data_IF_060935573767
#
_entry.id   IF_060935573767
#
_cell.length_a   1.000
_cell.length_b   1.000
_cell.length_c   1.000
_cell.angle_alpha   90.00
_cell.angle_beta   90.00
_cell.angle_gamma   90.00
#
_symmetry.space_group_name_H-M   'P 1'
#
loop_
_entity.id
_entity.type
_entity.pdbx_description
1 polymer ?
#
# COMPACT_ATOMS: atom_id res chain seq x y z
N UNK A 1 -22.06 39.90 38.94
CA UNK A 1 -21.89 38.88 39.09
C UNK A 1 -23.45 37.98 39.08
N UNK A 2 -24.04 37.95 38.53
CA UNK A 2 -24.37 36.80 37.44
C UNK A 2 -23.89 35.53 37.73
N UNK A 3 -25.20 34.42 37.50
CA UNK A 3 -26.70 34.65 37.20
C UNK A 3 -27.16 33.26 36.96
N UNK A 4 -29.02 33.06 37.74
CA UNK A 4 -28.97 31.78 37.83
C UNK A 4 -29.41 30.88 36.37
N UNK A 5 -29.83 30.33 36.69
CA UNK A 5 -30.50 28.80 35.44
C UNK A 5 -31.08 29.70 34.66
N UNK A 6 -31.30 29.14 33.54
CA UNK A 6 -32.12 29.20 32.64
C UNK A 6 -32.29 27.84 31.44
N UNK A 7 -33.71 26.79 31.71
CA UNK A 7 -34.57 26.53 30.84
C UNK A 7 -35.39 26.43 31.20
N UNK A 8 -36.27 26.31 30.10
CA UNK A 8 -36.58 25.50 29.11
C UNK A 8 -37.46 26.71 27.72
N UNK A 9 -37.43 25.79 26.65
CA UNK A 9 -38.95 25.98 25.88
C UNK A 9 -39.01 24.78 24.35
N UNK A 10 -39.80 24.28 24.64
CA UNK A 10 -40.39 23.15 23.54
C UNK A 10 -41.69 24.41 22.95
N UNK A 11 -41.21 24.43 21.48
CA UNK A 11 -42.22 24.76 20.28
C UNK A 11 -42.93 23.71 19.24
N UNK A 12 -44.36 23.56 19.75
CA UNK A 12 -44.70 22.72 18.94
C UNK A 12 -45.71 23.66 17.98
N UNK A 13 -45.71 23.67 17.16
CA UNK A 13 -46.40 23.85 15.65
C UNK A 13 -46.85 23.02 14.64
N UNK A 14 -47.91 22.79 14.41
CA UNK A 14 -48.20 21.72 13.48
C UNK A 14 -49.07 22.48 12.27
N UNK A 15 -49.34 21.74 11.12
CA UNK A 15 -49.84 21.68 10.06
C UNK A 15 -50.11 20.26 9.33
N UNK A 16 -51.52 20.06 9.71
CA UNK A 16 -51.82 19.21 9.34
C UNK A 16 -52.67 19.13 7.80
N UNK A 17 -52.60 18.04 6.82
CA UNK A 17 -53.45 17.90 5.51
C UNK A 17 -53.35 16.47 5.21
N UNK A 18 -54.59 15.95 5.41
CA UNK A 18 -54.89 14.71 5.25
C UNK A 18 -55.08 14.57 3.56
N UNK A 19 -54.46 13.50 3.04
CA UNK A 19 -55.06 12.03 2.68
C UNK A 19 -55.89 12.25 1.28
N UNK A 20 -56.16 10.97 0.46
CA UNK A 20 -55.95 9.72 0.87
C UNK A 20 -55.38 8.71 -0.40
N UNK A 21 -54.89 7.18 0.36
CA UNK A 21 -55.48 5.96 -0.65
C UNK A 21 -54.85 5.58 -1.16
N UNK A 22 -54.10 4.31 -1.14
CA UNK A 22 -54.21 3.25 -1.98
C UNK A 22 -53.05 3.06 -3.48
N UNK A 23 -52.41 2.28 -3.35
CA UNK A 23 -52.54 0.63 -3.83
C UNK A 23 -51.22 0.48 -3.53
N UNK A 24 -50.84 -0.87 -3.15
CA UNK A 24 -49.68 -2.33 -3.60
C UNK A 24 -48.73 -2.57 -4.56
N UNK A 25 -48.14 -2.45 -4.60
CA UNK A 25 -46.87 -3.65 -4.69
C UNK A 25 -46.13 -3.20 -6.00
N UNK A 26 -44.77 -3.37 -5.53
CA UNK A 26 -43.92 -3.77 -6.47
C UNK A 26 -43.95 -4.00 -8.21
N UNK A 27 -42.86 -3.86 -8.79
CA UNK A 27 -42.18 -5.09 -9.57
C UNK A 27 -40.56 -4.68 -9.12
N UNK A 28 -40.06 -6.17 -9.36
CA UNK A 28 -38.74 -6.58 -9.54
C UNK A 28 -38.17 -6.39 -10.56
N UNK A 29 -37.42 -5.03 -10.93
CA UNK A 29 -36.58 -5.16 -12.60
C UNK A 29 -34.91 -5.13 -11.68
N UNK A 30 -34.13 -6.14 -12.11
CA UNK A 30 -32.64 -6.33 -12.02
C UNK A 30 -31.90 -5.06 -12.96
N UNK A 31 -30.78 -5.03 -12.75
CA UNK A 31 -30.05 -4.23 -13.90
C UNK A 31 -29.50 -5.00 -14.69
N UNK A 32 -30.32 -4.98 -15.72
CA UNK A 32 -29.65 -5.22 -17.37
C UNK A 32 -28.50 -3.98 -17.32
N UNK A 33 -27.34 -4.86 -17.99
CA UNK A 33 -26.39 -3.69 -18.89
C UNK A 33 -26.55 -2.66 -19.15
N UNK A 34 -26.24 -1.36 -19.00
CA UNK A 34 -25.93 -0.28 -20.45
C UNK A 34 -24.61 -0.20 -20.08
N UNK A 35 -23.89 0.04 -21.22
CA UNK A 35 -22.84 0.78 -21.10
C UNK A 35 -23.31 2.39 -21.82
N UNK A 36 -22.18 3.37 -21.21
CA UNK A 36 -22.19 4.71 -21.44
C UNK A 36 -20.49 4.45 -21.11
N UNK A 37 -19.74 5.20 -22.15
CA UNK A 37 -18.65 5.73 -22.96
C UNK A 37 -18.47 6.77 -22.33
N UNK A 38 -17.08 7.14 -21.54
CA UNK A 38 -15.43 6.78 -21.85
C UNK A 38 -15.37 7.76 -20.19
N UNK A 39 -14.42 7.21 -20.02
CA UNK A 39 -13.55 7.96 -18.83
C UNK A 39 -12.32 7.07 -19.12
N UNK A 40 -11.27 7.06 -19.31
CA UNK A 40 -10.02 6.07 -19.34
C UNK A 40 -9.53 5.60 -18.55
N UNK A 41 -10.27 4.39 -18.69
CA UNK A 41 -9.47 3.10 -17.84
C UNK A 41 -8.16 2.62 -18.52
N UNK A 42 -6.92 3.54 -18.67
CA UNK A 42 -5.77 2.53 -18.55
C UNK A 42 -5.24 0.71 -18.09
N UNK A 43 -5.15 0.45 -19.04
CA UNK A 43 -4.75 -0.76 -19.12
C UNK A 43 -4.37 -1.44 -17.81
N UNK A 44 -5.40 -1.78 -16.82
CA UNK A 44 -5.13 -2.62 -15.50
C UNK A 44 -4.34 -3.88 -16.45
N UNK A 45 -3.14 -4.07 -17.04
CA UNK A 45 -2.38 -4.67 -16.90
C UNK A 45 -2.74 -5.86 -15.66
N UNK A 46 -3.39 -6.96 -15.35
CA UNK A 46 -3.53 -7.23 -13.96
C UNK A 46 -1.72 -7.55 -13.62
N UNK A 47 -1.74 -6.41 -12.72
CA UNK A 47 -0.49 -7.21 -12.09
C UNK A 47 0.14 -8.86 -11.45
N UNK A 48 0.66 -9.07 -11.58
CA UNK A 48 0.74 -10.36 -11.18
C UNK A 48 1.76 -10.22 -9.51
N UNK A 49 1.05 -10.54 -8.67
CA UNK A 49 1.49 -10.30 -7.46
C UNK A 49 2.30 -11.67 -6.53
N UNK A 50 3.49 -11.98 -6.73
CA UNK A 50 3.79 -13.06 -5.82
C UNK A 50 3.86 -12.68 -4.15
N UNK A 51 2.53 -14.11 -3.71
CA UNK A 51 2.54 -13.81 -2.26
C UNK A 51 3.17 -15.13 -1.61
N UNK A 52 3.21 -15.25 -0.05
CA UNK A 52 4.07 -15.96 0.35
C UNK A 52 5.78 -15.81 0.52
N UNK A 53 6.30 -14.69 0.69
CA UNK A 53 7.80 -14.90 0.20
C UNK A 53 8.19 -15.30 1.96
N UNK A 54 9.40 -16.71 1.25
CA UNK A 54 10.27 -17.32 2.53
C UNK A 54 11.06 -16.81 3.29
N UNK A 55 10.03 -16.56 4.45
CA UNK A 55 10.98 -16.07 5.63
C UNK A 55 12.60 -16.29 5.88
N UNK A 56 12.96 -17.34 5.62
CA UNK A 56 14.60 -17.31 6.01
C UNK A 56 15.71 -17.07 4.62
N UNK A 57 14.45 -16.67 3.77
CA UNK A 57 15.50 -15.45 2.23
C UNK A 57 15.07 -14.04 3.04
N UNK A 58 14.47 -13.70 3.48
CA UNK A 58 14.07 -12.35 3.31
C UNK A 58 15.16 -11.84 4.28
N UNK A 59 16.06 -12.18 5.29
CA UNK A 59 16.75 -11.52 5.71
C UNK A 59 18.28 -11.00 5.02
N UNK A 60 18.52 -11.66 3.91
CA UNK A 60 19.58 -11.45 3.00
C UNK A 60 19.20 -10.69 2.17
N UNK A 61 18.13 -10.53 1.65
CA UNK A 61 17.16 -9.07 0.67
C UNK A 61 16.84 -7.72 1.45
N UNK A 62 16.35 -7.99 2.76
CA UNK A 62 16.05 -6.78 3.17
C UNK A 62 16.83 -6.26 4.06
N UNK A 63 17.84 -6.95 4.81
CA UNK A 63 19.08 -6.21 5.58
C UNK A 63 18.38 -6.03 6.97
N UNK A 64 18.94 -6.41 8.06
CA UNK A 64 18.77 -6.51 9.20
C UNK A 64 17.26 -5.25 9.45
N UNK A 65 17.54 -4.03 9.39
CA UNK A 65 16.82 -2.73 9.64
C UNK A 65 15.25 -3.07 9.23
N UNK A 66 15.50 -3.18 7.72
CA UNK A 66 13.83 -3.81 7.58
C UNK A 66 13.92 -4.87 7.62
N UNK A 67 14.24 -6.06 7.69
CA UNK A 67 13.80 -7.45 8.21
C UNK A 67 13.14 -7.45 9.82
N UNK A 68 13.48 -6.47 10.87
CA UNK A 68 13.11 -6.19 12.10
C UNK A 68 11.98 -5.60 12.20
N UNK A 69 12.04 -4.55 11.27
CA UNK A 69 11.11 -3.54 10.83
C UNK A 69 9.65 -5.04 10.17
N UNK A 70 9.50 -5.52 9.25
CA UNK A 70 8.88 -6.15 8.68
C UNK A 70 8.22 -7.59 10.16
N UNK A 71 9.14 -8.10 10.54
CA UNK A 71 8.46 -8.84 11.75
C UNK A 71 7.65 -7.94 12.95
N UNK A 72 8.19 -7.14 12.87
CA UNK A 72 7.84 -6.01 13.97
C UNK A 72 5.99 -5.52 13.83
N UNK A 73 5.86 -6.09 12.34
CA UNK A 73 4.60 -5.61 11.84
C UNK A 73 2.67 -6.33 12.26
N UNK A 74 2.14 -5.06 11.82
CA UNK A 74 0.70 -6.29 12.42
C UNK A 74 0.41 -7.94 11.55
N UNK A 75 0.54 -7.62 10.03
CA UNK A 75 0.62 -8.23 9.52
C UNK A 75 1.32 -10.13 10.18
N UNK A 76 2.87 -9.70 10.22
CA UNK A 76 3.57 -10.48 10.79
C UNK A 76 3.18 -11.29 12.00
N UNK A 77 2.82 -10.46 12.80
CA UNK A 77 2.38 -10.54 14.43
C UNK A 77 1.13 -11.71 14.02
N UNK A 78 0.29 -11.63 13.42
CA UNK A 78 -1.02 -12.02 13.04
C UNK A 78 -0.67 -13.40 12.32
N UNK A 79 0.26 -13.54 11.73
CA UNK A 79 0.65 -14.95 11.34
C UNK A 79 1.36 -15.42 12.27
N UNK A 80 2.33 -15.14 12.71
CA UNK A 80 2.93 -15.76 13.98
C UNK A 80 1.44 -16.53 15.02
N UNK A 81 0.35 -15.59 15.17
CA UNK A 81 -0.37 -16.12 15.99
C UNK A 81 -0.90 -17.49 15.86
N UNK A 82 -1.62 -17.31 14.28
CA UNK A 82 -1.64 -18.87 13.47
C UNK A 82 -1.13 -19.77 13.54
N UNK A 83 0.66 -19.78 13.91
CA UNK A 83 1.51 -20.69 13.75
C UNK A 83 2.24 -20.67 12.58
N UNK A 84 1.89 -19.58 11.27
CA UNK A 84 2.57 -19.65 10.46
C UNK A 84 3.74 -18.84 10.35
N UNK A 85 5.02 -19.60 10.34
CA UNK A 85 6.57 -19.05 10.86
C UNK A 85 7.15 -18.97 9.75
N UNK A 86 7.44 -20.28 8.49
CA UNK A 86 7.99 -20.20 7.42
C UNK A 86 7.71 -19.11 6.09
N UNK A 87 6.54 -18.55 6.02
CA UNK A 87 6.04 -17.75 4.97
C UNK A 87 5.51 -16.83 5.34
N UNK A 88 5.72 -15.51 4.94
CA UNK A 88 4.60 -14.06 5.35
C UNK A 88 4.08 -13.76 4.04
N UNK A 89 3.45 -12.55 4.25
CA UNK A 89 2.59 -12.14 3.25
C UNK A 89 2.87 -10.88 3.37
N UNK A 90 3.65 -10.43 4.42
CA UNK A 90 3.82 -9.21 5.25
C UNK A 90 5.08 -8.11 3.98
N UNK A 91 5.48 -8.96 2.89
CA UNK A 91 6.33 -8.62 1.94
C UNK A 91 6.36 -9.36 0.53
N UNK A 92 5.54 -8.69 -0.39
CA UNK A 92 4.91 -9.26 -1.46
C UNK A 92 5.78 -8.55 -2.83
N UNK A 93 5.60 -9.13 -3.87
CA UNK A 93 6.81 -8.54 -5.10
C UNK A 93 5.57 -8.71 -6.06
N UNK A 94 5.26 -7.08 -6.56
CA UNK A 94 4.44 -7.09 -7.95
C UNK A 94 5.72 -7.14 -8.76
N UNK A 95 5.17 -8.35 -9.74
CA UNK A 95 6.30 -8.53 -10.85
C UNK A 95 5.80 -7.81 -11.86
N UNK A 96 7.21 -7.41 -13.36
CA UNK A 96 7.17 -6.38 -14.42
C UNK A 96 6.32 -7.52 -14.86
N UNK A 97 5.35 -7.20 -15.76
CA UNK A 97 4.28 -7.21 -17.14
C UNK A 97 5.09 -7.96 -18.23
N UNK A 98 6.02 -6.80 -18.36
CA UNK A 98 7.13 -7.27 -19.64
C UNK A 98 8.28 -7.18 -19.19
N UNK A 99 9.26 -8.15 -20.09
CA UNK A 99 10.59 -7.78 -19.70
C UNK A 99 11.23 -6.29 -20.15
N UNK A 100 12.03 -6.35 -18.91
CA UNK A 100 12.77 -4.95 -18.70
C UNK A 100 11.87 -3.38 -18.22
N UNK A 101 10.71 -4.37 -17.72
CA UNK A 101 9.64 -3.25 -16.87
C UNK A 101 10.29 -3.10 -15.57
N UNK A 102 9.80 -2.46 -14.26
CA UNK A 102 10.27 -2.76 -12.66
C UNK A 102 9.43 -3.43 -12.17
N UNK A 103 10.21 -4.02 -11.58
CA UNK A 103 9.44 -5.06 -10.01
C UNK A 103 8.91 -3.83 -8.86
N UNK A 104 8.07 -4.30 -8.47
CA UNK A 104 7.77 -3.33 -7.30
C UNK A 104 7.43 -4.52 -5.47
N UNK A 105 8.71 -4.25 -5.45
CA UNK A 105 8.56 -4.86 -3.99
C UNK A 105 7.86 -3.82 -2.78
N UNK A 106 6.76 -4.53 -2.22
CA UNK A 106 5.84 -4.49 -1.11
C UNK A 106 5.87 -4.46 -0.08
N UNK A 107 5.99 -3.55 1.23
CA UNK A 107 5.79 -4.28 2.62
C UNK A 107 5.07 -3.62 3.62
N UNK A 108 4.18 -3.94 4.77
CA UNK A 108 3.35 -3.17 5.30
C UNK A 108 4.27 -2.86 7.04
N UNK A 109 4.67 -1.75 7.55
CA UNK A 109 5.50 -1.82 8.79
C UNK A 109 5.25 -0.08 8.88
N UNK A 110 4.22 0.08 10.56
CA UNK A 110 4.45 1.60 11.01
C UNK A 110 5.65 2.27 11.28
N UNK A 111 6.91 2.24 12.09
CA UNK A 111 7.80 3.38 12.37
C UNK A 111 8.58 3.40 11.30
N UNK A 112 9.28 2.07 10.42
CA UNK A 112 10.25 2.40 9.49
C UNK A 112 9.74 2.96 8.42
N UNK A 113 8.73 3.18 7.75
CA UNK A 113 8.45 3.79 6.82
C UNK A 113 8.25 5.23 6.95
N UNK A 114 7.57 5.69 8.24
CA UNK A 114 7.79 7.50 8.93
C UNK A 114 9.71 7.45 8.92
N UNK A 115 10.51 6.91 8.99
CA UNK A 115 12.00 7.27 9.37
C UNK A 115 12.52 7.28 7.74
N UNK A 116 11.86 6.21 6.78
CA UNK A 116 12.20 6.40 5.37
C UNK A 116 11.63 7.39 4.60
N UNK A 117 10.15 8.04 4.96
CA UNK A 117 9.51 8.83 4.51
C UNK A 117 10.58 10.38 5.08
N UNK A 118 11.00 10.36 6.03
CA UNK A 118 12.01 11.65 6.41
C UNK A 118 13.75 11.27 5.77
N UNK A 119 13.84 10.39 4.98
CA UNK A 119 15.24 10.48 4.37
C UNK A 119 15.54 11.44 3.72
N UNK A 120 16.74 12.54 4.18
CA UNK A 120 16.58 13.66 3.51
C UNK A 120 18.29 13.45 2.85
N UNK A 121 18.94 12.46 2.49
CA UNK A 121 20.00 11.98 1.69
C UNK A 121 19.87 10.75 1.16
N UNK A 122 21.01 10.89 -0.26
CA UNK A 122 20.70 9.27 -1.00
C UNK A 122 21.73 8.53 -0.08
N UNK A 123 22.57 8.64 0.80
CA UNK A 123 23.56 8.32 1.80
C UNK A 123 22.38 7.59 2.96
N UNK A 124 21.54 8.25 3.06
CA UNK A 124 20.35 8.18 4.52
C UNK A 124 19.58 6.72 4.04
N UNK A 125 19.18 6.76 2.97
CA UNK A 125 18.07 6.10 2.04
C UNK A 125 18.61 4.94 1.32
N UNK A 126 19.98 4.92 1.60
CA UNK A 126 21.29 3.59 1.25
C UNK A 126 21.67 2.24 2.13
N UNK A 127 21.68 3.32 3.77
CA UNK A 127 21.58 3.23 5.02
C UNK A 127 20.66 2.03 5.39
N UNK A 128 19.31 2.78 4.91
CA UNK A 128 18.16 2.43 5.66
C UNK A 128 17.86 1.27 4.87
N UNK A 129 18.27 0.95 3.21
CA UNK A 129 17.68 0.09 2.47
C UNK A 129 19.01 -1.11 2.62
N UNK A 130 20.13 -0.95 3.13
CA UNK A 130 20.94 -1.55 2.42
C UNK A 130 21.65 -1.42 1.10
N UNK A 131 23.01 -1.72 0.67
CA UNK A 131 23.64 -1.80 -0.97
C UNK A 131 22.74 -3.01 -1.74
N UNK A 132 22.24 -3.66 -1.35
CA UNK A 132 21.41 -4.72 -2.37
C UNK A 132 19.94 -3.93 -2.93
N UNK A 133 19.33 -3.44 -1.69
CA UNK A 133 17.96 -3.04 -2.60
C UNK A 133 18.83 -1.41 -3.28
N UNK A 134 19.43 -1.07 -2.53
CA UNK A 134 19.77 0.34 -3.26
C UNK A 134 20.59 0.19 -4.53
N UNK A 135 21.18 -0.77 -4.95
CA UNK A 135 21.57 -1.11 -5.85
C UNK A 135 20.39 -1.36 -7.10
N UNK A 136 19.17 -2.36 -6.41
CA UNK A 136 18.50 -2.75 -6.96
C UNK A 136 17.30 -1.45 -7.75
N UNK A 137 17.00 -0.42 -6.81
CA UNK A 137 16.30 0.48 -6.98
C UNK A 137 17.00 1.07 -7.80
N UNK A 138 18.77 1.55 -7.56
CA UNK A 138 19.50 2.29 -8.75
C UNK A 138 19.23 2.19 -10.22
N UNK A 139 18.99 0.69 -9.99
CA UNK A 139 18.74 -0.14 -11.44
C UNK A 139 17.50 0.07 -12.16
N UNK A 140 16.55 0.53 -11.25
CA UNK A 140 15.23 0.96 -12.02
C UNK A 140 15.33 1.43 -13.28
N UNK A 141 14.41 1.58 -14.12
CA UNK A 141 14.11 2.33 -14.95
C UNK A 141 13.55 3.30 -14.47
N UNK A 142 12.68 3.78 -13.89
CA UNK A 142 12.07 4.67 -12.70
C UNK A 142 13.39 6.00 -12.48
N UNK A 143 14.33 5.27 -12.02
CA UNK A 143 15.30 5.96 -11.47
C UNK A 143 16.48 5.96 -12.60
N UNK A 144 16.50 5.14 -13.56
CA UNK A 144 17.09 5.97 -14.35
C UNK A 144 16.90 7.36 -15.48
N UNK A 145 15.69 7.15 -15.33
CA UNK A 145 14.72 8.54 -15.75
C UNK A 145 14.67 9.27 -15.01
N UNK A 146 14.52 9.82 -13.77
CA UNK A 146 14.63 10.49 -12.76
C UNK A 146 16.29 10.92 -13.32
N UNK A 147 17.27 10.15 -13.46
CA UNK A 147 19.00 10.97 -13.93
C UNK A 147 19.05 11.35 -14.70
N UNK A 148 18.35 10.98 -15.48
CA UNK A 148 18.36 11.54 -16.87
C UNK A 148 17.78 13.39 -17.26
N UNK A 149 16.50 13.29 -16.35
CA UNK A 149 16.24 14.70 -16.00
C UNK A 149 16.85 15.82 -15.27
N UNK A 150 18.01 14.92 -14.20
CA UNK A 150 18.75 16.08 -13.72
C UNK A 150 17.93 15.84 -12.53
N UNK A 151 17.60 14.62 -12.01
CA UNK A 151 16.59 14.61 -10.65
C UNK A 151 17.78 13.91 -9.85
N UNK A 152 18.46 14.38 -8.91
CA UNK A 152 19.59 14.12 -7.98
C UNK A 152 19.04 13.36 -7.01
N UNK A 153 17.47 13.67 -6.37
CA UNK A 153 17.34 13.00 -4.77
C UNK A 153 16.79 11.84 -5.59
N UNK A 154 16.57 10.37 -4.77
CA UNK A 154 15.83 9.30 -5.05
C UNK A 154 14.47 9.48 -4.59
N UNK A 155 13.54 10.80 -5.70
CA UNK A 155 12.20 10.38 -5.01
C UNK A 155 10.70 9.62 -5.60
N UNK A 156 11.44 9.16 -6.86
CA UNK A 156 10.42 7.89 -7.08
C UNK A 156 10.80 6.62 -7.38
N UNK A 157 12.18 5.59 -6.75
CA UNK A 157 12.33 4.90 -6.64
C UNK A 157 12.10 4.08 -5.20
N UNK A 158 11.12 4.86 -3.94
CA UNK A 158 10.89 4.49 -2.95
C UNK A 158 9.49 4.97 -2.84
N UNK A 159 8.72 4.52 -2.63
CA UNK A 159 7.73 4.97 -1.95
C UNK A 159 7.51 4.96 -0.43
N UNK A 160 6.22 5.46 0.24
CA UNK A 160 5.81 5.21 1.56
C UNK A 160 4.67 6.08 2.02
N UNK A 161 3.61 4.99 1.80
CA UNK A 161 2.06 5.66 2.38
C UNK A 161 1.69 5.18 3.23
N UNK A 162 0.83 5.74 4.63
CA UNK A 162 0.17 5.03 5.57
C UNK A 162 -1.33 5.01 5.29
N UNK A 163 -1.63 3.67 4.82
CA UNK A 163 -3.12 3.52 4.23
C UNK A 163 -4.08 2.93 5.68
N UNK A 164 -3.37 3.36 7.02
CA UNK A 164 -4.32 3.22 8.30
C UNK A 164 -4.18 4.69 9.02
N UNK A 165 -3.54 5.62 8.66
CA UNK A 165 -3.01 6.56 9.13
C UNK A 165 -1.91 6.50 9.80
N UNK A 166 -0.96 7.48 10.80
CA UNK A 166 0.05 7.29 11.56
C UNK A 166 0.59 6.52 12.86
N UNK A 167 -1.18 5.91 12.95
CA UNK A 167 -0.77 4.73 14.00
C UNK A 167 -0.89 3.70 13.67
N UNK A 168 -1.04 3.20 12.05
CA UNK A 168 -0.99 2.13 11.72
C UNK A 168 -0.02 1.67 10.78
N UNK A 169 0.10 0.51 10.51
CA UNK A 169 1.16 -0.09 9.28
C UNK A 169 1.27 1.15 8.08
N UNK A 170 2.47 1.25 8.42
CA UNK A 170 3.00 2.24 7.11
C UNK A 170 3.38 1.46 5.81
N UNK A 171 3.27 1.70 4.74
CA UNK A 171 3.10 0.68 3.30
C UNK A 171 3.96 1.66 2.28
N UNK A 172 5.67 0.49 2.46
CA UNK A 172 6.49 1.09 2.03
C UNK A 172 6.70 -0.11 0.61
N UNK A 173 7.08 0.82 -0.57
CA UNK A 173 7.18 0.30 -2.12
C UNK A 173 8.46 0.81 -2.36
N UNK A 174 9.40 -0.13 -2.98
CA UNK A 174 10.58 -0.16 -3.71
C UNK A 174 10.92 -0.59 -4.72
N UNK A 175 10.77 0.32 -5.93
CA UNK A 175 10.75 0.47 -7.71
C UNK A 175 12.35 -0.60 -8.07
N UNK A 176 12.67 -1.65 -8.61
CA UNK A 176 13.04 -2.32 -8.62
C UNK A 176 13.41 -3.15 -10.22
N UNK A 177 14.90 -1.91 -10.46
CA UNK A 177 15.15 -3.36 -11.86
C UNK A 177 14.50 -4.55 -12.07
N UNK A 178 14.26 -5.00 -13.63
CA UNK A 178 13.94 -6.33 -13.95
C UNK A 178 15.47 -7.59 -13.70
N UNK A 179 16.07 -7.18 -13.67
CA UNK A 179 17.28 -8.30 -13.12
C UNK A 179 17.10 -8.47 -11.66
N UNK A 180 17.14 -7.95 -11.61
CA UNK A 180 17.62 -8.18 -10.08
C UNK A 180 16.03 -8.18 -8.94
N UNK A 181 15.23 -7.71 -9.53
CA UNK A 181 13.29 -8.46 -9.27
C UNK A 181 13.51 -9.76 -9.58
N UNK A 182 13.48 -9.99 -10.94
CA UNK A 182 13.69 -12.14 -10.79
C UNK A 182 14.20 -12.75 -10.31
N UNK A 183 15.68 -11.98 -9.51
CA UNK A 183 16.33 -12.87 -8.44
C UNK A 183 15.61 -12.89 -7.33
N UNK A 184 15.14 -12.15 -7.17
CA UNK A 184 14.36 -11.79 -5.69
C UNK A 184 13.40 -12.82 -5.35
N UNK A 185 12.36 -12.82 -7.03
CA UNK A 185 11.04 -13.82 -7.08
C UNK A 185 11.73 -15.03 -7.19
N UNK A 186 13.09 -15.50 -7.75
CA UNK A 186 13.17 -16.98 -7.45
C UNK A 186 13.51 -17.58 -6.21
N UNK A 187 14.55 -16.53 -5.25
CA UNK A 187 15.22 -16.79 -4.29
C UNK A 187 13.97 -16.88 -3.10
N UNK A 188 13.46 -15.72 -3.43
CA UNK A 188 12.22 -15.74 -1.80
C UNK A 188 10.71 -16.16 -2.04
N UNK A 189 10.30 -16.41 -3.12
CA UNK A 189 8.90 -16.96 -3.44
C UNK A 189 8.77 -17.96 -3.91
N UNK A 190 8.16 -19.29 -3.87
CA UNK A 190 7.74 -20.30 -4.24
C UNK A 190 7.47 -20.39 -5.65
N UNK A 191 8.03 -21.79 -6.75
CA UNK A 191 7.60 -21.39 -8.24
C UNK A 191 6.24 -22.82 -8.03
#
# INVERSE_FOLDING_TARGET
METTEDSPDVNLQATNAYGPGSTLSRPSTGPTYQAGAVESVGPNAASFVALMSVMAKLESILRRYLFEGMKASRVRRQEEDIWRTTFTDAVRLRLAYRPGEDFVLVWLYSPIGYAISQARSVEDLRDMLGDYLFAAMEASNQRKEEKRRGILTCTGGVNVSFPNGKDGDSKLEIILGFDIGRNIHAEAYPS
#
